data_IF_330276985165
#
_entry.id   IF_330276985165
#
_cell.length_a   1.000
_cell.length_b   1.000
_cell.length_c   1.000
_cell.angle_alpha   90.00
_cell.angle_beta   90.00
_cell.angle_gamma   90.00
#
_symmetry.space_group_name_H-M   'P 1'
#
loop_
_entity.id
_entity.type
_entity.pdbx_description
1 polymer ?
#
# COMPACT_ATOMS: atom_id res chain seq x y z
N UNK A 1 -24.34 -22.70 4.46
CA UNK A 1 -24.43 -23.97 5.79
C UNK A 1 -22.79 -24.59 5.35
N UNK A 2 -22.27 -24.51 6.27
CA UNK A 2 -20.45 -25.34 6.25
C UNK A 2 -20.56 -25.39 7.22
N UNK A 3 -20.90 -27.14 7.30
CA UNK A 3 -21.23 -28.21 8.86
C UNK A 3 -19.02 -27.94 9.07
N UNK A 4 -18.90 -28.06 10.24
CA UNK A 4 -17.54 -28.48 10.62
C UNK A 4 -17.47 -29.80 11.64
N UNK A 5 -16.97 -31.25 11.07
CA UNK A 5 -16.76 -32.07 12.32
C UNK A 5 -15.10 -31.90 13.45
N UNK A 6 -15.67 -32.37 14.23
CA UNK A 6 -15.84 -32.23 15.66
C UNK A 6 -14.19 -33.00 15.98
N UNK A 7 -13.39 -31.83 16.61
CA UNK A 7 -12.17 -32.89 17.38
C UNK A 7 -12.85 -33.15 19.13
N UNK A 8 -13.55 -34.37 19.48
CA UNK A 8 -13.70 -34.69 21.06
C UNK A 8 -12.25 -35.02 21.21
N UNK A 9 -11.68 -34.82 22.36
CA UNK A 9 -11.07 -35.07 23.52
C UNK A 9 -10.93 -34.23 24.87
N UNK A 10 -10.95 -34.73 25.87
CA UNK A 10 -11.29 -34.00 27.25
C UNK A 10 -9.79 -33.03 28.06
N UNK A 11 -10.21 -31.70 27.63
CA UNK A 11 -9.72 -31.05 28.38
C UNK A 11 -10.18 -29.29 28.43
N UNK A 12 -10.83 -29.05 29.46
CA UNK A 12 -11.66 -27.78 29.94
C UNK A 12 -10.70 -26.92 30.34
N UNK A 13 -9.43 -26.77 29.07
CA UNK A 13 -8.77 -25.59 28.67
C UNK A 13 -10.18 -24.52 28.30
N UNK A 14 -10.06 -23.22 29.18
CA UNK A 14 -10.39 -22.10 28.46
C UNK A 14 -9.68 -21.21 27.58
N UNK A 15 -10.09 -21.69 26.37
CA UNK A 15 -9.39 -20.86 25.30
C UNK A 15 -10.17 -19.52 25.17
N UNK A 16 -9.03 -18.84 25.66
CA UNK A 16 -9.30 -17.09 25.57
C UNK A 16 -9.11 -16.92 23.95
N UNK A 17 -9.85 -17.06 23.62
CA UNK A 17 -9.56 -16.59 21.98
C UNK A 17 -9.29 -15.07 22.05
N UNK A 18 -8.13 -14.09 22.55
CA UNK A 18 -8.31 -12.87 22.31
C UNK A 18 -7.96 -12.60 21.06
N UNK A 19 -9.20 -12.07 20.32
CA UNK A 19 -9.57 -11.64 18.75
C UNK A 19 -8.25 -10.64 19.12
N UNK A 20 -7.46 -10.81 18.66
CA UNK A 20 -5.99 -9.75 18.52
C UNK A 20 -6.93 -9.19 17.23
N UNK A 21 -7.40 -7.98 17.48
CA UNK A 21 -7.12 -7.37 16.65
C UNK A 21 -6.37 -6.94 15.61
N UNK A 22 -5.69 -7.71 14.58
CA UNK A 22 -4.69 -7.77 13.18
C UNK A 22 -4.94 -6.11 12.95
N UNK A 23 -3.65 -5.46 13.12
CA UNK A 23 -3.73 -4.17 12.81
C UNK A 23 -3.80 -4.33 11.44
N UNK A 24 -4.89 -4.09 10.45
CA UNK A 24 -5.50 -4.05 9.70
C UNK A 24 -4.87 -2.80 8.64
N UNK A 25 -4.20 -2.93 7.54
CA UNK A 25 -3.63 -1.99 6.74
C UNK A 25 -5.34 -1.63 6.08
N UNK A 26 -4.90 -0.09 5.29
CA UNK A 26 -6.01 0.29 4.34
C UNK A 26 -6.52 -0.74 3.33
N UNK A 27 -5.36 -1.05 2.49
CA UNK A 27 -4.95 -1.73 1.54
C UNK A 27 -5.81 -3.16 1.85
N UNK A 28 -5.48 -3.80 2.88
CA UNK A 28 -5.93 -5.28 3.52
C UNK A 28 -7.50 -5.39 3.27
N UNK A 29 -8.13 -4.33 3.52
CA UNK A 29 -9.36 -4.13 3.61
C UNK A 29 -10.07 -4.56 2.19
N UNK A 30 -9.44 -4.57 0.69
CA UNK A 30 -9.46 -4.78 -0.49
C UNK A 30 -10.00 -5.96 -0.76
N UNK A 31 -10.58 -6.57 -1.64
CA UNK A 31 -11.19 -8.28 -1.85
C UNK A 31 -9.78 -8.52 -2.38
N UNK A 32 -9.21 -8.06 -3.26
CA UNK A 32 -8.01 -8.59 -4.06
C UNK A 32 -6.82 -8.60 -3.38
N UNK A 33 -7.05 -7.93 -1.99
CA UNK A 33 -5.52 -8.02 -1.45
C UNK A 33 -4.90 -9.50 -0.78
N UNK A 34 -5.74 -10.18 -0.27
CA UNK A 34 -5.37 -11.28 0.31
C UNK A 34 -4.88 -12.33 -1.41
N UNK A 35 -5.28 -12.55 -2.34
CA UNK A 35 -5.39 -13.24 -3.41
C UNK A 35 -4.03 -12.89 -4.10
N UNK A 36 -3.50 -11.44 -4.11
CA UNK A 36 -2.59 -10.77 -4.95
C UNK A 36 -1.09 -10.94 -3.65
N UNK A 37 -1.25 -10.65 -2.31
CA UNK A 37 -0.52 -10.60 -1.78
C UNK A 37 -0.15 -12.19 -1.48
N UNK A 38 -0.49 -13.05 -1.48
CA UNK A 38 -0.34 -14.59 -1.79
C UNK A 38 0.36 -14.70 -2.84
N UNK A 39 0.13 -14.41 -4.00
CA UNK A 39 0.64 -14.30 -5.56
C UNK A 39 1.88 -14.05 -4.85
N UNK A 40 2.17 -12.70 -5.01
CA UNK A 40 3.85 -11.55 -4.80
C UNK A 40 4.58 -12.74 -3.92
N UNK A 41 4.16 -13.15 -2.57
CA UNK A 41 4.47 -14.08 -1.48
C UNK A 41 5.44 -15.12 -1.65
N UNK A 42 4.54 -16.25 -2.69
CA UNK A 42 4.73 -17.57 -3.25
C UNK A 42 5.75 -16.97 -4.75
N UNK A 43 5.64 -16.38 -4.97
CA UNK A 43 6.33 -15.85 -6.42
C UNK A 43 7.44 -15.39 -6.42
N UNK A 44 8.18 -15.33 -5.09
CA UNK A 44 9.56 -14.98 -5.19
C UNK A 44 10.41 -16.05 -5.68
N UNK A 45 11.40 -15.88 -6.23
CA UNK A 45 12.50 -16.71 -7.03
C UNK A 45 13.88 -16.29 -7.01
N UNK A 46 14.58 -17.51 -6.83
CA UNK A 46 15.88 -17.12 -6.65
C UNK A 46 16.52 -17.11 -8.04
N UNK A 47 16.06 -18.06 -8.84
CA UNK A 47 16.59 -18.00 -10.26
C UNK A 47 16.85 -16.70 -11.00
N UNK A 48 15.48 -15.57 -10.36
CA UNK A 48 15.34 -14.45 -11.36
C UNK A 48 16.14 -13.38 -10.24
N UNK A 49 16.38 -13.16 -9.04
CA UNK A 49 16.56 -11.95 -7.93
C UNK A 49 17.83 -12.58 -7.26
N UNK A 50 18.55 -11.62 -6.38
CA UNK A 50 19.21 -11.99 -5.40
C UNK A 50 19.04 -12.90 -4.42
N UNK A 51 20.49 -13.42 -3.91
CA UNK A 51 19.56 -14.70 -2.48
C UNK A 51 19.42 -13.26 -1.41
N UNK A 52 19.85 -12.33 -0.80
CA UNK A 52 19.66 -11.53 -0.10
C UNK A 52 18.52 -10.98 -0.35
N UNK A 53 18.10 -10.47 -1.44
CA UNK A 53 16.92 -10.11 -1.46
C UNK A 53 15.32 -10.67 -1.34
N UNK A 54 15.41 -11.95 -1.47
CA UNK A 54 14.46 -12.79 -1.43
C UNK A 54 13.73 -12.44 0.68
N UNK A 55 14.56 -12.66 1.55
CA UNK A 55 14.10 -12.55 2.77
C UNK A 55 13.97 -10.72 3.03
N UNK A 56 14.09 -9.86 2.43
CA UNK A 56 14.13 -8.68 2.54
C UNK A 56 13.12 -8.12 2.18
N UNK A 57 12.21 -8.72 0.97
CA UNK A 57 11.19 -8.24 0.17
C UNK A 57 9.76 -9.38 0.66
N UNK A 58 10.25 -10.27 1.39
CA UNK A 58 8.99 -11.36 2.35
C UNK A 58 9.12 -10.52 2.95
N UNK A 59 9.71 -10.17 4.07
CA UNK A 59 9.37 -9.44 5.43
C UNK A 59 8.68 -8.22 5.01
N UNK A 60 9.12 -7.61 3.87
CA UNK A 60 8.14 -6.24 3.35
C UNK A 60 6.83 -6.64 2.78
N UNK A 61 6.77 -7.67 2.47
CA UNK A 61 5.52 -8.37 1.53
C UNK A 61 4.10 -8.79 3.15
N UNK A 62 5.33 -9.40 3.94
CA UNK A 62 4.81 -9.90 5.57
C UNK A 62 3.83 -8.76 6.07
N UNK A 63 5.09 -8.29 6.31
CA UNK A 63 4.49 -6.78 7.21
C UNK A 63 3.97 -5.93 6.67
N UNK A 64 3.10 -6.14 5.36
CA UNK A 64 2.83 -5.04 4.40
C UNK A 64 1.40 -4.03 5.06
N UNK A 65 0.45 -5.04 5.41
CA UNK A 65 -0.80 -3.74 6.64
C UNK A 65 -0.04 -3.59 7.86
N UNK A 66 0.66 -4.10 8.74
CA UNK A 66 1.22 -3.34 9.50
C UNK A 66 1.88 -2.43 9.70
N UNK A 67 3.03 -2.52 8.75
CA UNK A 67 3.63 -1.33 8.43
C UNK A 67 2.71 -0.27 8.03
N UNK A 68 2.08 -0.48 7.03
CA UNK A 68 1.07 0.97 6.49
C UNK A 68 0.27 1.55 7.62
N UNK A 69 -0.24 0.42 8.49
CA UNK A 69 -0.75 1.78 10.02
C UNK A 69 0.48 2.18 11.13
N UNK A 70 1.30 1.85 11.28
CA UNK A 70 2.31 2.23 11.66
C UNK A 70 3.05 3.51 10.60
N UNK A 71 2.95 3.49 9.58
CA UNK A 71 3.46 4.70 9.08
C UNK A 71 2.45 5.72 8.76
N UNK A 72 1.00 5.30 8.26
CA UNK A 72 -0.05 6.61 8.92
C UNK A 72 -0.07 7.48 10.26
N UNK A 73 -0.01 6.42 10.78
CA UNK A 73 0.03 7.36 12.41
C UNK A 73 -0.97 8.33 12.21
N UNK A 74 -2.44 8.62 12.12
CA UNK A 74 -2.80 9.68 12.23
C UNK A 74 -3.55 9.66 13.52
N UNK A 75 -4.10 10.51 14.31
CA UNK A 75 -4.62 10.85 16.02
C UNK A 75 -5.87 10.78 15.76
N UNK A 76 -6.52 10.34 14.48
CA UNK A 76 -7.96 10.48 14.47
C UNK A 76 -8.01 8.96 13.55
N UNK A 77 -9.68 8.10 13.54
CA UNK A 77 -10.00 7.28 12.96
C UNK A 77 -9.45 7.38 11.64
N UNK A 78 -8.53 6.31 10.56
CA UNK A 78 -8.38 6.06 9.85
C UNK A 78 -9.22 5.66 8.82
N UNK A 79 -10.62 6.15 8.22
CA UNK A 79 -11.48 6.20 7.11
C UNK A 79 -11.08 7.07 5.70
N UNK A 80 -11.41 5.93 5.05
CA UNK A 80 -11.42 6.42 3.56
C UNK A 80 -12.50 5.53 2.74
N UNK A 81 -13.21 6.67 1.91
CA UNK A 81 -14.15 5.90 0.91
C UNK A 81 -13.89 4.83 0.38
N UNK A 82 -14.92 3.80 0.25
CA UNK A 82 -14.76 2.56 -0.52
C UNK A 82 -13.91 2.81 -2.01
N UNK A 83 -14.03 3.69 -2.94
CA UNK A 83 -14.33 3.82 -4.33
C UNK A 83 -12.45 4.53 -3.95
N UNK A 84 -12.31 5.23 -3.22
CA UNK A 84 -10.65 5.49 -2.72
C UNK A 84 -9.64 4.34 -2.70
N UNK A 85 -10.36 3.62 -2.30
CA UNK A 85 -9.45 2.29 -1.46
C UNK A 85 -9.46 1.91 -2.60
N UNK A 86 -10.77 1.15 -3.75
CA UNK A 86 -9.90 0.36 -4.79
C UNK A 86 -9.02 1.42 -5.59
N UNK A 87 -9.53 2.74 -5.94
CA UNK A 87 -8.46 3.05 -6.78
C UNK A 87 -6.93 3.04 -6.27
N UNK A 88 -6.51 3.19 -5.27
CA UNK A 88 -5.27 2.95 -4.25
C UNK A 88 -4.78 1.46 -5.24
N UNK A 89 -5.62 0.82 -4.29
CA UNK A 89 -4.97 -1.07 -4.52
C UNK A 89 -5.26 -1.29 -5.89
N UNK A 90 -5.82 -1.01 -6.52
CA UNK A 90 -5.42 -0.71 -8.34
C UNK A 90 -4.27 -0.61 -8.69
N UNK A 91 -3.79 0.29 -8.26
CA UNK A 91 -2.67 1.12 -8.95
C UNK A 91 -1.04 0.51 -8.30
N UNK A 92 -1.37 0.13 -7.07
CA UNK A 92 -0.66 -0.51 -6.24
C UNK A 92 -0.30 -1.85 -7.08
N UNK A 93 -1.62 -3.16 -7.31
CA UNK A 93 -1.58 -4.38 -7.67
C UNK A 93 -0.24 -4.05 -8.87
N UNK A 94 -1.02 -3.12 -9.97
CA UNK A 94 -0.78 -2.72 -11.21
C UNK A 94 1.26 -2.24 -11.13
N UNK A 95 1.62 -1.55 -10.24
CA UNK A 95 2.99 -1.50 -9.94
C UNK A 95 3.20 -2.68 -9.41
N UNK A 96 3.19 -3.60 -8.87
CA UNK A 96 3.34 -4.79 -7.75
C UNK A 96 3.35 -6.02 -9.37
N UNK A 97 2.47 -6.18 -9.88
CA UNK A 97 2.29 -7.10 -11.33
C UNK A 97 3.30 -6.64 -12.05
N UNK A 98 3.71 -5.01 -12.37
CA UNK A 98 5.23 -5.21 -13.37
C UNK A 98 6.15 -5.38 -12.79
N UNK A 99 6.36 -5.64 -11.30
CA UNK A 99 7.52 -5.86 -10.92
C UNK A 99 7.78 -7.22 -10.96
N UNK A 100 6.86 -7.92 -10.94
CA UNK A 100 7.22 -9.35 -11.17
C UNK A 100 7.16 -10.00 -12.41
N UNK A 101 6.81 -8.97 -13.83
CA UNK A 101 7.17 -9.19 -14.83
C UNK A 101 7.82 -9.16 -15.10
N UNK A 102 9.26 -8.34 -14.71
CA UNK A 102 10.43 -7.69 -14.98
C UNK A 102 11.69 -8.97 -14.30
N UNK A 103 12.86 -9.76 -15.04
CA UNK A 103 13.67 -10.25 -15.17
C UNK A 103 14.74 -9.29 -14.49
N UNK A 104 15.03 -9.30 -13.23
CA UNK A 104 15.94 -8.59 -12.65
C UNK A 104 17.11 -9.31 -11.96
N UNK A 105 18.40 -8.82 -12.38
CA UNK A 105 19.50 -9.47 -12.16
C UNK A 105 20.65 -8.44 -11.64
N UNK A 106 20.14 -7.84 -10.73
CA UNK A 106 20.73 -6.64 -9.82
C UNK A 106 20.48 -6.61 -8.60
N UNK A 107 21.21 -7.22 -7.91
CA UNK A 107 21.19 -7.05 -6.49
C UNK A 107 20.55 -5.98 -5.70
N UNK A 108 19.90 -5.68 -4.61
CA UNK A 108 19.30 -4.68 -3.55
C UNK A 108 17.94 -4.02 -4.53
N UNK A 109 17.68 -4.19 -6.04
CA UNK A 109 17.00 -3.33 -6.96
C UNK A 109 15.52 -4.06 -6.43
N UNK A 110 15.06 -5.36 -6.55
CA UNK A 110 13.75 -5.23 -6.36
C UNK A 110 13.35 -5.19 -4.87
N UNK A 111 13.74 -5.43 -4.01
CA UNK A 111 13.43 -4.84 -2.34
C UNK A 111 13.69 -2.85 -2.69
N UNK A 112 14.78 -2.32 -3.51
CA UNK A 112 14.20 -1.23 -3.27
C UNK A 112 13.47 -0.45 -3.98
N UNK A 113 12.88 -1.37 -5.23
CA UNK A 113 11.11 -0.90 -6.19
C UNK A 113 10.09 -1.18 -5.28
N UNK A 114 10.34 -2.41 -4.47
CA UNK A 114 9.26 -2.51 -3.54
C UNK A 114 9.00 -1.81 -2.26
N UNK A 115 9.98 -0.91 -1.77
CA UNK A 115 10.21 -0.05 -1.06
C UNK A 115 9.27 1.16 -1.45
N UNK A 116 9.79 1.54 -2.46
CA UNK A 116 9.43 2.58 -3.64
C UNK A 116 7.48 2.47 -3.53
N UNK A 117 7.24 1.38 -4.25
CA UNK A 117 5.33 1.20 -4.15
C UNK A 117 5.10 1.09 -2.89
N UNK A 118 5.90 0.67 -1.77
CA UNK A 118 4.74 0.87 -0.83
C UNK A 118 5.07 2.33 -0.08
N UNK A 119 5.95 2.79 -0.18
CA UNK A 119 6.00 4.59 0.22
C UNK A 119 5.16 4.77 -0.82
N UNK A 120 4.56 5.38 -1.67
CA UNK A 120 3.92 5.81 -2.95
C UNK A 120 2.39 5.45 -2.68
N UNK A 121 2.39 4.23 -2.27
CA UNK A 121 0.72 3.83 -1.23
C UNK A 121 0.63 4.62 -0.27
N UNK A 122 1.83 4.50 0.65
CA UNK A 122 1.72 5.57 2.43
C UNK A 122 0.93 7.16 2.01
N UNK A 123 1.29 7.32 0.60
CA UNK A 123 1.29 8.84 0.02
C UNK A 123 -0.37 9.05 0.17
N UNK A 124 -0.66 7.61 -0.95
CA UNK A 124 -1.60 8.11 -1.64
C UNK A 124 -3.00 7.55 -0.50
N UNK A 125 -3.08 6.95 0.36
CA UNK A 125 -3.46 6.28 1.41
C UNK A 125 -3.53 7.72 2.31
N UNK A 126 -2.61 8.68 3.01
CA UNK A 126 -2.05 9.82 3.56
C UNK A 126 -3.60 10.79 2.71
N UNK A 127 -3.25 11.07 1.89
CA UNK A 127 -4.09 12.22 1.02
C UNK A 127 -5.70 11.56 0.62
N UNK A 128 -5.58 10.58 0.63
CA UNK A 128 -6.91 9.90 0.37
C UNK A 128 -8.02 10.31 1.52
N UNK A 129 -7.28 9.78 2.85
CA UNK A 129 -7.72 9.77 4.32
C UNK A 129 -8.05 11.11 4.73
N UNK A 130 -6.94 11.80 4.50
CA UNK A 130 -7.04 13.62 4.88
C UNK A 130 -8.50 14.47 3.86
N UNK A 131 -8.25 13.97 2.52
CA UNK A 131 -9.32 14.12 1.32
C UNK A 131 -10.89 13.69 2.24
N UNK A 132 -10.82 12.73 2.45
CA UNK A 132 -12.06 12.08 3.05
C UNK A 132 -12.60 12.83 4.01
N UNK A 133 -11.46 13.35 5.07
CA UNK A 133 -11.96 14.07 6.21
C UNK A 133 -12.32 15.98 5.90
N UNK A 134 -11.34 16.36 5.14
CA UNK A 134 -11.77 17.73 4.65
C UNK A 134 -13.28 17.89 3.83
N UNK A 135 -13.75 16.51 2.77
CA UNK A 135 -14.61 16.75 2.50
C UNK A 135 -15.78 16.76 2.78
N UNK A 136 -15.90 15.78 4.21
CA UNK A 136 -16.73 15.90 5.40
C UNK A 136 -16.95 17.72 5.96
N UNK A 137 -15.95 18.32 5.83
CA UNK A 137 -15.75 19.73 6.89
C UNK A 137 -16.21 20.67 5.67
N UNK A 138 -16.35 20.37 4.30
CA UNK A 138 -16.69 21.35 3.23
C UNK A 138 -18.16 21.07 2.59
N UNK A 139 -18.68 20.14 3.55
CA UNK A 139 -20.29 20.55 3.14
C UNK A 139 -20.64 21.30 4.88
N UNK A 140 -22.52 21.89 4.67
CA UNK A 140 -22.61 22.66 5.52
C UNK A 140 -24.01 21.94 6.68
N UNK A 141 -23.88 21.54 7.85
CA UNK A 141 -24.83 20.68 8.69
C UNK A 141 -24.04 19.82 8.44
N UNK A 142 -25.17 18.43 8.83
CA UNK A 142 -24.89 16.88 8.79
C UNK A 142 -24.93 16.45 7.65
N UNK A 143 -23.75 15.40 7.59
CA UNK A 143 -23.03 15.21 5.92
C UNK A 143 -23.17 13.54 6.10
N UNK A 144 -23.62 13.11 5.78
CA UNK A 144 -23.34 11.51 5.66
C UNK A 144 -22.53 10.68 4.63
N UNK A 145 -21.87 10.10 4.93
CA UNK A 145 -20.72 9.19 3.42
C UNK A 145 -20.69 7.72 3.77
N UNK A 146 -20.35 6.87 3.34
CA UNK A 146 -19.89 5.72 3.40
C UNK A 146 -18.21 5.47 3.23
N UNK A 147 -18.08 4.96 4.32
CA UNK A 147 -16.79 4.94 4.36
C UNK A 147 -16.19 3.32 5.16
N UNK A 148 -15.12 3.36 5.12
CA UNK A 148 -14.34 1.99 5.80
C UNK A 148 -13.60 2.31 6.60
N UNK A 149 -13.78 1.55 7.42
CA UNK A 149 -12.03 1.94 8.74
C UNK A 149 -10.95 0.77 8.23
N UNK A 150 -10.06 1.40 8.16
CA UNK A 150 -8.78 0.70 7.54
C UNK A 150 -8.19 -0.24 8.91
N UNK A 151 -8.78 0.00 9.79
CA UNK A 151 -8.31 -1.05 11.34
C UNK A 151 -8.74 -2.29 11.04
N UNK A 152 -10.09 -2.13 10.88
CA UNK A 152 -11.06 -3.07 11.07
C UNK A 152 -11.76 -3.74 9.86
N UNK A 153 -12.06 -2.95 8.45
CA UNK A 153 -12.31 -3.17 7.29
C UNK A 153 -14.14 -3.30 7.48
N UNK A 154 -14.65 -2.91 8.11
CA UNK A 154 -15.64 -2.54 8.56
C UNK A 154 -16.47 -1.21 7.79
N UNK A 155 -17.39 -1.58 6.91
CA UNK A 155 -18.09 -0.67 6.20
C UNK A 155 -18.84 0.70 7.49
N UNK A 156 -19.07 1.32 7.03
CA UNK A 156 -19.29 2.62 8.13
C UNK A 156 -20.47 3.56 7.41
N UNK A 157 -21.36 3.73 7.67
CA UNK A 157 -21.82 5.30 7.71
C UNK A 157 -21.67 6.26 8.21
N UNK A 158 -20.15 7.04 7.95
CA UNK A 158 -19.94 8.29 9.12
C UNK A 158 -20.52 9.31 8.37
N UNK A 159 -21.30 9.94 9.96
CA UNK A 159 -21.84 11.15 9.48
C UNK A 159 -20.82 12.33 10.66
N UNK A 160 -20.62 13.42 10.08
CA UNK A 160 -20.05 14.73 10.73
C UNK A 160 -20.67 15.97 10.59
N UNK A 161 -20.20 16.95 11.39
CA UNK A 161 -20.82 18.26 10.91
C UNK A 161 -19.86 19.11 10.35
N UNK A 162 -20.51 19.45 9.16
CA UNK A 162 -19.19 20.81 8.27
C UNK A 162 -19.87 21.82 8.78
N UNK A 163 -18.79 22.91 8.54
CA UNK A 163 -18.79 24.23 8.85
C UNK A 163 -18.76 24.75 7.70
N UNK A 164 -18.05 24.81 6.50
CA UNK A 164 -17.83 25.29 5.30
C UNK A 164 -19.19 25.39 4.37
N UNK A 165 -20.20 25.78 4.29
CA UNK A 165 -21.20 25.76 3.08
C UNK A 165 -20.56 26.34 1.97
N UNK A 166 -19.36 25.24 1.52
CA UNK A 166 -19.02 25.29 -0.28
C UNK A 166 -18.29 26.35 -0.89
N UNK A 167 -18.76 27.53 -0.07
CA UNK A 167 -18.25 28.66 -0.54
C UNK A 167 -17.38 29.33 -0.08
N UNK A 168 -16.19 29.14 1.23
CA UNK A 168 -15.44 29.65 1.40
C UNK A 168 -14.03 29.99 0.65
N UNK A 169 -13.84 31.16 0.46
CA UNK A 169 -12.61 31.38 -0.15
C UNK A 169 -11.68 31.09 0.88
N UNK A 170 -11.98 31.40 2.25
CA UNK A 170 -10.65 30.87 3.34
C UNK A 170 -10.35 29.53 3.40
N UNK A 171 -11.69 29.01 3.17
CA UNK A 171 -11.24 27.09 3.27
C UNK A 171 -10.46 27.05 2.30
N UNK A 172 -11.14 27.22 1.08
CA UNK A 172 -9.97 26.72 -0.40
C UNK A 172 -8.37 27.16 -0.03
N UNK A 173 -8.01 28.26 0.17
CA UNK A 173 -6.68 28.69 0.28
C UNK A 173 -6.22 28.30 1.58
N UNK A 174 -7.00 27.36 2.82
CA UNK A 174 -6.06 27.04 3.99
C UNK A 174 -6.34 25.54 3.08
N UNK A 175 -7.16 24.62 2.60
CA UNK A 175 -6.63 23.44 2.18
C UNK A 175 -5.65 23.38 1.19
N UNK A 176 -5.57 24.56 0.32
CA UNK A 176 -4.95 24.38 -0.65
C UNK A 176 -3.44 24.65 0.23
N UNK A 177 -3.28 25.55 1.29
CA UNK A 177 -1.72 25.63 2.22
C UNK A 177 -1.52 23.87 2.83
N UNK A 178 -2.66 23.17 3.30
CA UNK A 178 -2.49 21.83 3.99
C UNK A 178 -1.51 20.96 2.84
N UNK A 179 -2.19 21.03 1.69
CA UNK A 179 -2.30 20.02 0.21
C UNK A 179 -0.30 20.26 -0.32
N UNK A 180 -0.31 22.11 -0.27
CA UNK A 180 1.23 21.87 -0.30
C UNK A 180 2.00 21.66 1.05
N UNK A 181 1.81 21.42 2.06
CA UNK A 181 3.18 20.38 3.76
C UNK A 181 2.76 19.53 3.05
N UNK A 182 1.67 18.70 2.48
CA UNK A 182 1.70 17.53 2.49
C UNK A 182 2.69 16.92 0.97
N UNK A 183 2.43 17.40 0.38
CA UNK A 183 3.35 17.51 -0.55
C UNK A 183 4.68 17.80 -0.31
N UNK A 184 5.71 18.65 0.36
CA UNK A 184 7.02 18.55 1.01
C UNK A 184 7.71 17.34 0.97
N UNK A 185 6.48 16.35 1.53
CA UNK A 185 7.34 15.30 1.98
C UNK A 185 7.58 13.98 0.59
N UNK A 186 8.96 14.06 0.30
CA UNK A 186 9.51 13.17 -1.03
C UNK A 186 9.15 12.01 -0.74
N UNK A 187 8.74 11.62 -1.42
CA UNK A 187 8.12 9.77 -2.48
C UNK A 187 9.84 9.75 -3.08
N UNK A 188 10.63 8.56 -2.41
CA UNK A 188 12.04 8.24 -2.85
C UNK A 188 11.78 7.45 -3.80
N UNK A 189 12.12 8.25 -5.13
CA UNK A 189 12.44 7.67 -6.39
C UNK A 189 10.91 7.17 -6.96
N UNK A 190 10.37 7.52 -7.81
CA UNK A 190 9.36 7.57 -8.33
C UNK A 190 9.82 7.13 -10.01
N UNK A 191 9.89 5.88 -9.77
CA UNK A 191 10.59 4.85 -11.00
C UNK A 191 9.19 5.13 -12.12
N UNK A 192 9.46 5.75 -12.86
CA UNK A 192 8.82 6.04 -14.37
C UNK A 192 9.10 4.55 -14.38
N UNK A 193 8.10 3.12 -14.30
CA UNK A 193 8.09 2.13 -14.52
C UNK A 193 7.61 1.87 -15.96
N UNK A 194 7.06 2.62 -16.80
CA UNK A 194 6.84 3.02 -18.47
C UNK A 194 8.03 3.68 -18.90
N UNK A 195 8.78 2.71 -19.81
CA UNK A 195 9.65 3.03 -20.56
C UNK A 195 11.24 2.66 -20.67
N UNK A 196 11.53 1.37 -20.55
CA UNK A 196 12.38 1.00 -21.83
C UNK A 196 12.19 -0.78 -21.72
N UNK A 197 11.80 -1.07 -23.02
CA UNK A 197 12.50 -2.11 -23.59
C UNK A 197 14.04 -1.98 -23.85
N UNK A 198 14.89 -1.92 -23.51
CA UNK A 198 16.05 -2.14 -23.56
C UNK A 198 16.65 -3.70 -23.40
N UNK A 199 16.18 -4.20 -24.81
CA UNK A 199 16.89 -5.23 -25.33
C UNK A 199 17.76 -4.99 -26.48
N UNK A 200 19.17 -4.55 -25.91
CA UNK A 200 20.39 -4.23 -26.51
C UNK A 200 21.39 -3.62 -24.98
N UNK A 201 21.98 -4.71 -24.76
CA UNK A 201 22.63 -4.16 -23.58
C UNK A 201 24.41 -4.84 -24.52
N UNK A 202 24.32 -4.33 -25.42
CA UNK A 202 25.89 -4.38 -26.08
C UNK A 202 26.75 -4.75 -25.45
N UNK A 203 27.33 -6.15 -26.19
CA UNK A 203 28.12 -7.18 -26.52
C UNK A 203 29.48 -6.35 -26.61
N UNK A 204 29.56 -4.80 -26.91
CA UNK A 204 30.60 -4.31 -27.66
C UNK A 204 31.71 -3.60 -26.46
N UNK A 205 31.38 -4.08 -25.27
CA UNK A 205 32.62 -3.36 -24.09
C UNK A 205 33.47 -4.08 -23.51
N UNK A 206 33.05 -5.84 -23.91
CA UNK A 206 33.81 -6.46 -23.51
C UNK A 206 35.24 -7.29 -23.97
N UNK A 207 35.15 -6.65 -25.14
CA UNK A 207 36.66 -7.08 -26.18
C UNK A 207 37.30 -6.39 -26.20
N UNK A 208 37.45 -5.12 -25.46
CA UNK A 208 38.15 -3.65 -25.29
C UNK A 208 39.27 -3.93 -24.37
N UNK A 209 39.27 -4.70 -23.30
CA UNK A 209 40.05 -5.16 -22.44
C UNK A 209 40.72 -6.11 -22.61
N UNK A 210 41.23 -7.14 -23.36
CA UNK A 210 42.05 -8.36 -23.60
C UNK A 210 42.70 -7.79 -25.24
N UNK A 211 43.04 -6.62 -25.44
CA UNK A 211 44.23 -6.31 -26.59
C UNK A 211 45.02 -5.38 -26.71
N UNK A 212 45.13 -4.87 -25.25
CA UNK A 212 45.90 -3.88 -25.40
C UNK A 212 47.43 -4.42 -23.61
N UNK A 213 48.35 -5.33 -23.73
CA UNK A 213 49.04 -6.07 -22.78
C UNK A 213 49.04 -7.10 -22.99
N UNK A 214 50.47 -6.92 -24.09
CA UNK A 214 51.08 -8.26 -24.55
C UNK A 214 50.97 -8.19 -25.85
#
# INVERSE_FOLDING_TARGET
MKVYHGCGSRFLGLCLWTAVALTVGCLHCDEDFSTKFAFYRHHLSLKSWWVGDIPVSRSLLNDWPKDTMEKLRFTFPPEITLSKLHHIAADVYKKLDKLYERKMYHPGFFPKVLRSIFQEQIKMLRVAIIESKLACEHHCGIYTYDTIACQTCNSSQSACFGYNCESSDEWEKAVKGLFNEINKFPVPFSLNITRKNDRTQDHSHLEKILSSGF
#
